data_IF_038482832818
#
_entry.id   IF_038482832818
#
_cell.length_a   1.000
_cell.length_b   1.000
_cell.length_c   1.000
_cell.angle_alpha   90.00
_cell.angle_beta   90.00
_cell.angle_gamma   90.00
#
_symmetry.space_group_name_H-M   'P 1'
#
loop_
_entity.id
_entity.type
_entity.pdbx_description
1 polymer ?
#
# COMPACT_ATOMS: atom_id res chain seq x y z
N UNK A 1 -5.54 23.58 -30.68
CA UNK A 1 -7.15 23.32 -30.44
C UNK A 1 -7.37 21.51 -29.90
N UNK A 2 -6.82 21.38 -28.45
CA UNK A 2 -6.64 20.59 -28.59
C UNK A 2 -7.47 20.11 -26.70
N UNK A 3 -8.35 19.58 -26.95
CA UNK A 3 -9.37 19.03 -25.91
C UNK A 3 -9.05 18.45 -24.34
N UNK A 4 -9.01 19.29 -23.64
CA UNK A 4 -8.47 19.59 -22.14
C UNK A 4 -9.28 18.39 -21.48
N UNK A 5 -9.43 16.79 -21.50
CA UNK A 5 -9.93 16.11 -20.74
C UNK A 5 -9.84 16.31 -19.27
N UNK A 6 -10.30 17.00 -18.60
CA UNK A 6 -10.42 17.21 -16.74
C UNK A 6 -11.12 16.23 -16.37
N UNK A 7 -10.42 14.98 -15.65
CA UNK A 7 -11.11 13.85 -14.80
C UNK A 7 -11.63 14.44 -13.63
N UNK A 8 -13.08 15.08 -13.85
CA UNK A 8 -13.87 15.60 -12.46
C UNK A 8 -13.78 14.02 -11.92
N UNK A 9 -13.21 13.80 -10.38
CA UNK A 9 -13.55 12.86 -9.49
C UNK A 9 -14.92 13.10 -9.20
N UNK A 10 -15.85 12.37 -9.43
CA UNK A 10 -17.04 12.66 -9.31
C UNK A 10 -17.01 11.84 -7.90
N UNK A 11 -17.19 13.02 -7.05
CA UNK A 11 -17.71 12.24 -5.64
C UNK A 11 -18.75 12.47 -5.06
N UNK A 12 -19.62 10.82 -5.57
CA UNK A 12 -20.58 10.51 -5.83
C UNK A 12 -20.94 10.12 -3.74
N UNK A 13 -21.34 11.50 -3.54
CA UNK A 13 -22.27 11.28 -2.24
C UNK A 13 -23.13 10.21 -2.41
N UNK A 14 -22.96 8.86 -2.19
CA UNK A 14 -24.16 7.75 -1.70
C UNK A 14 -24.31 8.06 -0.63
N UNK A 15 -25.68 8.39 -0.19
CA UNK A 15 -26.58 8.80 0.61
C UNK A 15 -26.39 7.44 1.24
N UNK A 16 -25.68 7.12 2.50
CA UNK A 16 -25.99 6.04 3.49
C UNK A 16 -27.48 5.66 4.04
N UNK A 17 -27.97 4.87 3.90
CA UNK A 17 -29.04 4.61 4.48
C UNK A 17 -28.57 4.12 5.80
N UNK A 18 -28.99 4.82 6.92
CA UNK A 18 -28.36 4.97 8.54
C UNK A 18 -28.87 3.90 9.19
N UNK A 19 -28.87 2.37 8.80
CA UNK A 19 -29.77 1.25 9.39
C UNK A 19 -28.49 0.30 10.05
N UNK A 20 -28.06 0.46 11.14
CA UNK A 20 -27.55 0.04 12.14
C UNK A 20 -26.04 0.46 12.68
N UNK A 21 -25.19 1.41 12.21
CA UNK A 21 -23.80 1.72 12.60
C UNK A 21 -23.96 2.41 13.77
N UNK A 22 -23.28 1.51 15.02
CA UNK A 22 -23.20 2.01 16.10
C UNK A 22 -21.87 3.29 15.97
N UNK A 23 -20.54 2.80 15.16
CA UNK A 23 -19.34 4.06 15.21
C UNK A 23 -18.67 3.50 14.12
N UNK A 24 -18.45 5.05 13.52
CA UNK A 24 -17.13 5.12 12.63
C UNK A 24 -16.10 5.65 12.48
N UNK A 25 -15.02 5.61 12.69
CA UNK A 25 -13.61 6.17 12.82
C UNK A 25 -12.92 6.18 11.32
N UNK A 26 -12.61 7.52 11.01
CA UNK A 26 -12.02 7.74 9.72
C UNK A 26 -10.88 8.95 9.48
N UNK A 27 -9.98 7.92 9.06
CA UNK A 27 -8.48 9.38 9.22
C UNK A 27 -8.29 9.21 8.16
N UNK A 28 -7.75 10.26 7.08
CA UNK A 28 -7.42 10.80 5.80
C UNK A 28 -6.36 11.49 5.92
N UNK A 29 -5.23 11.10 5.06
CA UNK A 29 -3.90 11.95 4.34
C UNK A 29 -3.38 11.92 3.07
N UNK A 30 -3.76 13.16 2.75
CA UNK A 30 -2.98 12.79 1.48
C UNK A 30 -2.56 14.28 1.29
N UNK A 31 -1.55 14.28 -0.17
CA UNK A 31 -1.14 15.28 -0.75
C UNK A 31 -1.20 15.15 -2.37
N UNK A 32 -1.27 16.47 -2.70
CA UNK A 32 -1.17 16.33 -4.47
C UNK A 32 0.00 17.24 -5.09
N UNK A 33 0.68 17.03 -5.71
CA UNK A 33 1.85 18.54 -6.07
C UNK A 33 2.02 18.24 -7.84
N UNK A 34 1.18 19.32 -8.34
CA UNK A 34 1.38 19.01 -10.05
C UNK A 34 2.52 20.52 -9.96
N UNK A 35 3.56 20.31 -10.79
CA UNK A 35 4.47 20.95 -11.06
C UNK A 35 4.87 21.54 -12.27
N UNK A 36 5.40 22.45 -12.91
CA UNK A 36 6.25 22.46 -14.11
C UNK A 36 6.99 23.19 -13.98
N UNK A 37 8.20 23.12 -14.60
CA UNK A 37 9.51 24.28 -14.67
C UNK A 37 9.72 24.12 -15.86
N UNK A 38 10.42 25.05 -16.13
CA UNK A 38 11.07 25.51 -17.56
C UNK A 38 12.16 27.03 -17.00
N UNK A 39 13.58 26.18 -17.89
CA UNK A 39 14.54 27.49 -17.97
C UNK A 39 15.67 27.02 -17.66
N UNK A 40 16.77 27.81 -17.99
CA UNK A 40 18.34 27.79 -17.62
C UNK A 40 18.92 28.12 -16.44
N UNK A 41 19.53 27.17 -16.26
CA UNK A 41 20.54 27.63 -14.62
C UNK A 41 20.99 25.98 -13.99
N UNK A 42 21.48 26.28 -12.63
CA UNK A 42 21.78 24.94 -11.58
C UNK A 42 20.05 24.74 -11.13
N UNK A 43 20.04 23.53 -11.00
CA UNK A 43 18.91 23.48 -10.31
C UNK A 43 18.95 21.97 -10.06
N UNK A 44 18.40 21.76 -7.85
CA UNK A 44 18.38 20.88 -7.42
C UNK A 44 16.83 20.48 -6.73
N UNK A 45 16.69 19.70 -6.94
CA UNK A 45 15.44 18.94 -6.53
C UNK A 45 15.51 18.25 -5.50
N UNK A 46 14.48 18.01 -4.56
CA UNK A 46 13.94 16.80 -3.62
C UNK A 46 12.96 16.89 -3.07
N UNK A 47 12.43 15.62 -3.40
CA UNK A 47 10.44 15.29 -3.04
C UNK A 47 10.71 14.09 -2.80
N UNK A 48 10.01 14.33 -0.71
CA UNK A 48 10.04 13.18 -0.46
C UNK A 48 8.70 12.75 0.18
N UNK A 49 7.63 11.74 0.54
CA UNK A 49 6.69 11.40 1.02
C UNK A 49 6.92 10.02 1.28
N UNK A 50 5.78 10.03 2.69
CA UNK A 50 5.75 8.40 3.06
C UNK A 50 4.32 8.45 3.69
N UNK A 51 3.31 7.73 3.12
CA UNK A 51 1.94 7.37 3.28
C UNK A 51 2.11 6.17 4.23
N UNK A 52 1.78 6.42 5.50
CA UNK A 52 1.87 5.30 6.66
C UNK A 52 0.37 4.27 6.43
N UNK A 53 0.28 3.25 6.64
CA UNK A 53 -0.24 2.47 7.15
C UNK A 53 -0.29 2.16 8.10
N UNK A 54 -2.08 2.39 8.88
CA UNK A 54 -2.35 2.56 10.02
C UNK A 54 -2.49 0.94 10.75
N UNK A 55 -3.07 0.26 10.40
CA UNK A 55 -2.58 -1.42 10.22
C UNK A 55 -1.35 -1.83 10.23
N UNK A 56 -0.61 -1.32 9.72
CA UNK A 56 0.53 -2.24 8.84
C UNK A 56 1.85 -2.95 10.03
N UNK A 57 1.65 -4.28 10.42
CA UNK A 57 2.11 -4.89 11.62
C UNK A 57 3.88 -4.41 11.88
N UNK A 58 4.13 -3.74 11.54
CA UNK A 58 5.40 -2.60 11.86
C UNK A 58 5.44 -1.57 12.48
N UNK A 59 3.94 -0.39 12.71
CA UNK A 59 3.62 0.64 13.02
C UNK A 59 4.47 1.26 12.30
N UNK A 60 3.89 2.57 12.84
CA UNK A 60 4.06 3.67 11.66
C UNK A 60 5.11 4.10 11.36
N UNK A 61 5.88 3.60 11.77
CA UNK A 61 7.64 3.97 11.24
C UNK A 61 8.20 3.62 9.92
N UNK A 62 7.51 2.25 9.85
CA UNK A 62 7.71 0.60 9.04
C UNK A 62 7.03 0.30 8.12
N UNK A 63 5.39 0.81 8.06
CA UNK A 63 5.01 0.37 7.21
C UNK A 63 4.11 1.11 6.02
N UNK A 64 3.52 1.02 4.94
CA UNK A 64 3.06 2.22 4.56
C UNK A 64 3.89 2.21 2.64
N UNK A 65 3.58 3.48 2.30
CA UNK A 65 3.81 3.65 0.97
C UNK A 65 5.86 4.50 1.11
N UNK A 66 6.43 4.31 0.46
CA UNK A 66 7.07 5.77 0.35
C UNK A 66 8.04 5.80 -1.26
N UNK A 67 7.98 7.04 -1.33
CA UNK A 67 8.54 7.73 -2.71
C UNK A 67 9.34 8.46 -2.23
N UNK A 68 10.63 8.98 -2.98
CA UNK A 68 11.86 9.73 -3.07
C UNK A 68 12.42 9.94 -4.81
N UNK A 69 12.36 11.63 -4.77
CA UNK A 69 12.61 12.00 -5.95
C UNK A 69 14.11 12.81 -5.96
N UNK A 70 15.03 12.61 -6.55
CA UNK A 70 16.30 13.77 -6.34
C UNK A 70 16.17 14.01 -8.02
N UNK A 71 16.89 15.51 -8.07
CA UNK A 71 17.11 16.14 -9.31
C UNK A 71 18.33 17.24 -9.14
N UNK A 72 19.57 17.04 -10.04
CA UNK A 72 20.28 18.01 -10.20
C UNK A 72 20.90 18.28 -10.95
N UNK A 73 21.53 19.33 -11.50
CA UNK A 73 22.26 19.91 -12.70
C UNK A 73 22.58 21.14 -12.80
N UNK A 74 23.08 21.74 -14.14
CA UNK A 74 23.89 22.58 -14.79
C UNK A 74 22.77 22.89 -16.21
N UNK A 75 22.02 23.72 -16.86
CA UNK A 75 21.70 23.57 -18.15
C UNK A 75 20.64 24.52 -18.05
N UNK A 76 19.79 23.53 -19.04
CA UNK A 76 18.53 23.88 -19.39
C UNK A 76 17.75 22.48 -19.06
N UNK A 77 16.37 22.92 -18.36
CA UNK A 77 15.30 22.03 -18.01
C UNK A 77 13.87 22.60 -18.44
N UNK A 78 13.04 21.33 -19.19
CA UNK A 78 11.81 22.12 -18.91
C UNK A 78 11.17 19.88 -18.35
N UNK A 79 10.53 20.22 -17.40
CA UNK A 79 10.39 19.22 -16.90
C UNK A 79 8.73 19.52 -16.12
N UNK A 80 8.03 18.78 -16.50
CA UNK A 80 6.79 18.82 -16.23
C UNK A 80 6.17 17.15 -14.78
N UNK A 81 5.75 17.11 -13.63
CA UNK A 81 6.00 16.35 -12.73
C UNK A 81 4.82 16.32 -11.90
N UNK A 82 4.09 15.38 -11.99
CA UNK A 82 3.31 14.84 -10.50
C UNK A 82 3.60 14.43 -9.25
N UNK A 83 3.35 14.53 -8.19
CA UNK A 83 3.49 13.76 -6.92
C UNK A 83 2.71 13.96 -6.03
N UNK A 84 2.03 12.52 -5.53
CA UNK A 84 0.72 12.51 -4.72
C UNK A 84 0.72 11.55 -4.10
N UNK A 85 0.01 11.15 -3.25
CA UNK A 85 0.15 10.12 -2.12
C UNK A 85 -1.36 10.55 -1.36
N UNK A 86 -1.93 9.23 -0.73
CA UNK A 86 -3.30 9.09 0.53
C UNK A 86 -2.91 8.23 1.06
N UNK A 87 -3.13 7.84 2.29
CA UNK A 87 -3.49 7.08 3.34
C UNK A 87 -4.34 7.13 3.87
N UNK A 88 -5.74 6.55 3.63
CA UNK A 88 -6.80 6.19 4.54
C UNK A 88 -7.05 5.26 5.46
N UNK A 89 -7.44 5.16 6.69
CA UNK A 89 -8.40 4.33 7.72
C UNK A 89 -9.04 4.36 8.05
N UNK A 90 -10.16 3.44 7.93
CA UNK A 90 -11.79 3.07 8.48
C UNK A 90 -11.82 1.88 9.49
N UNK A 91 -12.56 2.60 10.58
CA UNK A 91 -12.88 1.51 11.49
C UNK A 91 -14.27 1.66 11.69
N UNK A 92 -14.71 0.62 11.38
CA UNK A 92 -16.79 0.59 11.46
C UNK A 92 -16.96 -0.66 12.46
N UNK A 93 -18.16 -0.27 13.07
CA UNK A 93 -18.61 -1.35 14.14
C UNK A 93 -20.16 -1.28 13.94
N UNK A 94 -20.29 -2.70 13.27
CA UNK A 94 -21.82 -2.64 13.14
C UNK A 94 -22.31 -4.03 13.81
N UNK A 95 -23.94 -3.05 14.77
CA UNK A 95 -24.45 -4.91 15.17
C UNK A 95 -25.25 -5.29 14.14
N UNK A 96 -24.61 -6.49 13.52
CA UNK A 96 -25.22 -7.08 12.67
C UNK A 96 -25.96 -8.32 13.73
N UNK A 97 -27.35 -7.47 14.65
CA UNK A 97 -27.98 -8.75 15.31
C UNK A 97 -29.02 -9.38 13.83
N UNK A 98 -28.95 -10.53 13.58
CA UNK A 98 -30.44 -10.66 12.26
C UNK A 98 -31.78 -10.50 13.13
N UNK A 99 -32.73 -9.78 12.56
CA UNK A 99 -34.09 -9.65 13.16
C UNK A 99 -34.86 -10.46 13.97
N UNK A 100 -34.13 -11.73 13.55
CA UNK A 100 -34.76 -13.32 14.51
C UNK A 100 -33.72 -13.18 15.80
N UNK A 101 -32.31 -12.99 15.59
CA UNK A 101 -31.49 -12.77 16.99
C UNK A 101 -31.65 -11.84 18.16
N UNK A 102 -32.63 -10.84 17.71
CA UNK A 102 -32.70 -9.13 18.52
C UNK A 102 -34.43 -10.01 19.11
N UNK A 103 -34.18 -11.17 20.32
CA UNK A 103 -34.79 -11.70 20.91
C UNK A 103 -35.02 -10.32 22.11
N UNK A 104 -36.02 -9.36 22.11
CA UNK A 104 -36.68 -8.57 22.96
C UNK A 104 -36.25 -8.94 24.61
N UNK A 105 -35.19 -8.83 25.33
CA UNK A 105 -35.13 -9.59 26.66
C UNK A 105 -36.33 -9.08 27.43
N UNK A 106 -37.34 -9.96 28.72
CA UNK A 106 -37.72 -10.05 29.75
C UNK A 106 -36.60 -10.94 30.59
N UNK A 107 -35.77 -10.28 31.19
CA UNK A 107 -34.67 -10.95 32.28
C UNK A 107 -33.83 -11.44 31.50
N UNK A 108 -32.47 -10.76 32.04
CA UNK A 108 -31.39 -11.83 32.73
C UNK A 108 -30.85 -12.83 31.46
N UNK A 109 -30.13 -12.04 31.10
CA UNK A 109 -28.91 -13.06 30.50
C UNK A 109 -27.88 -11.72 29.28
N UNK A 110 -26.58 -11.48 29.95
CA UNK A 110 -25.14 -11.15 28.95
C UNK A 110 -25.12 -11.27 27.47
N UNK A 111 -25.92 -10.32 26.91
CA UNK A 111 -25.54 -10.63 24.97
C UNK A 111 -24.52 -10.59 25.00
N UNK A 112 -23.13 -11.93 24.85
CA UNK A 112 -22.10 -11.28 23.98
C UNK A 112 -22.16 -10.40 22.67
N UNK A 113 -22.30 -9.13 22.17
CA UNK A 113 -22.58 -8.44 21.71
C UNK A 113 -21.37 -9.02 20.62
N UNK A 114 -21.91 -9.72 19.56
CA UNK A 114 -21.21 -9.93 18.32
C UNK A 114 -20.72 -8.20 17.46
N UNK A 115 -20.07 -7.60 18.13
CA UNK A 115 -19.20 -6.50 17.70
C UNK A 115 -18.34 -7.07 16.61
N UNK A 116 -18.59 -7.20 15.22
CA UNK A 116 -18.64 -7.21 14.04
C UNK A 116 -17.15 -5.96 13.55
N UNK A 117 -15.97 -6.01 14.04
CA UNK A 117 -15.17 -4.52 13.81
C UNK A 117 -14.55 -4.94 12.56
N UNK A 118 -15.03 -3.99 11.56
CA UNK A 118 -14.14 -4.15 10.44
C UNK A 118 -13.19 -2.58 10.14
N UNK A 119 -11.97 -2.97 10.07
CA UNK A 119 -10.98 -2.64 9.77
C UNK A 119 -10.06 -2.34 8.38
N UNK A 120 -10.03 -1.10 7.81
CA UNK A 120 -9.46 -1.15 6.72
C UNK A 120 -8.39 0.31 6.53
N UNK A 121 -7.39 -0.09 5.83
CA UNK A 121 -6.35 0.54 5.51
C UNK A 121 -6.01 0.45 4.30
N UNK A 122 -5.29 2.45 3.58
CA UNK A 122 -4.76 1.67 2.50
C UNK A 122 -3.39 3.01 1.90
N UNK A 123 -2.73 2.80 1.40
CA UNK A 123 -1.20 3.84 1.36
C UNK A 123 -0.95 3.72 -0.22
N UNK A 124 -1.00 4.81 -0.70
CA UNK A 124 -0.39 5.15 -2.15
C UNK A 124 0.26 6.05 -2.27
N UNK A 125 1.02 5.90 -2.67
CA UNK A 125 2.13 6.90 -3.77
C UNK A 125 2.32 6.89 -5.12
N UNK A 126 1.62 7.72 -5.95
CA UNK A 126 2.13 7.82 -7.57
C UNK A 126 3.19 8.89 -7.70
N UNK A 127 4.22 9.24 -8.57
CA UNK A 127 5.30 9.65 -8.84
C UNK A 127 4.78 9.65 -10.51
N UNK A 128 4.73 10.56 -11.06
CA UNK A 128 5.03 11.20 -12.39
C UNK A 128 6.01 12.63 -12.88
N UNK A 129 6.44 12.27 -14.22
CA UNK A 129 7.37 13.03 -14.41
C UNK A 129 7.45 12.82 -16.04
N UNK A 130 7.73 13.99 -16.45
CA UNK A 130 7.63 14.21 -17.76
C UNK A 130 8.74 15.09 -18.44
N UNK A 131 10.30 14.72 -18.75
CA UNK A 131 11.19 15.93 -18.69
C UNK A 131 12.05 15.38 -19.83
N UNK A 132 12.99 17.06 -20.36
CA UNK A 132 13.92 17.34 -20.78
C UNK A 132 14.73 17.78 -20.17
N UNK A 133 16.41 17.39 -20.01
CA UNK A 133 17.05 18.33 -19.52
C UNK A 133 18.58 18.09 -20.66
N UNK A 134 18.95 18.98 -20.23
CA UNK A 134 20.28 19.46 -21.20
C UNK A 134 21.70 19.85 -20.72
N UNK A 135 22.55 19.13 -20.22
CA UNK A 135 23.52 20.30 -19.49
C UNK A 135 24.34 21.19 -20.00
N UNK A 136 24.30 22.25 -19.47
CA UNK A 136 25.39 23.67 -20.03
C UNK A 136 25.79 23.82 -19.13
N UNK A 137 27.35 24.15 -19.07
CA UNK A 137 27.90 24.69 -17.64
C UNK A 137 27.41 26.51 -17.42
N UNK A 138 27.32 26.86 -16.44
CA UNK A 138 26.29 27.99 -16.38
C UNK A 138 27.09 29.12 -15.39
N UNK A 139 27.62 30.01 -15.73
CA UNK A 139 28.47 30.99 -14.56
C UNK A 139 27.26 31.83 -14.15
N UNK A 140 27.13 32.03 -12.94
CA UNK A 140 26.70 33.11 -12.24
C UNK A 140 27.38 33.94 -10.97
N UNK A 141 27.10 35.12 -11.58
CA UNK A 141 27.72 36.17 -10.45
C UNK A 141 26.92 36.21 -8.97
N UNK A 142 27.47 35.37 -8.22
CA UNK A 142 26.62 35.63 -6.39
C UNK A 142 26.84 37.03 -6.00
N UNK A 143 26.06 38.07 -6.23
CA UNK A 143 26.42 39.19 -5.13
C UNK A 143 27.06 40.44 -5.86
N UNK A 144 28.27 40.98 -5.11
CA UNK A 144 28.75 42.32 -5.09
C UNK A 144 30.68 42.18 -5.56
N UNK A 145 31.36 43.53 -5.66
CA UNK A 145 32.69 43.30 -6.21
C UNK A 145 33.11 41.90 -6.40
N UNK A 146 33.98 41.07 -6.04
CA UNK A 146 35.02 40.47 -5.80
C UNK A 146 33.98 39.04 -7.08
N UNK A 147 33.27 38.37 -5.96
CA UNK A 147 31.55 37.64 -7.09
C UNK A 147 31.39 38.28 -8.49
N UNK A 148 31.20 39.54 -8.84
CA UNK A 148 30.59 40.28 -9.74
C UNK A 148 31.88 39.85 -11.22
N UNK A 149 33.24 40.00 -10.76
CA UNK A 149 34.20 40.06 -11.88
C UNK A 149 34.58 38.19 -11.79
N UNK A 150 34.45 37.67 -10.79
CA UNK A 150 34.83 35.90 -10.91
C UNK A 150 33.74 35.74 -10.44
N UNK A 151 32.58 34.99 -11.86
CA UNK A 151 31.55 34.21 -11.66
C UNK A 151 31.35 32.86 -10.96
N UNK A 152 30.82 32.19 -10.12
CA UNK A 152 31.10 30.85 -9.75
C UNK A 152 30.34 30.35 -10.69
N UNK A 153 31.33 29.21 -11.54
CA UNK A 153 30.95 28.34 -12.70
C UNK A 153 30.42 27.21 -11.97
N UNK A 154 28.95 26.86 -12.68
CA UNK A 154 28.12 25.48 -12.26
C UNK A 154 28.53 24.09 -13.52
N UNK A 155 29.53 23.15 -13.42
CA UNK A 155 29.61 22.27 -13.94
C UNK A 155 29.17 20.72 -13.48
N UNK A 156 28.09 21.10 -13.05
CA UNK A 156 27.28 19.67 -12.47
C UNK A 156 26.55 19.30 -13.70
N UNK A 157 27.12 17.84 -14.05
CA UNK A 157 26.46 16.94 -14.48
C UNK A 157 25.04 16.33 -14.21
N UNK A 158 24.13 16.12 -15.50
CA UNK A 158 22.73 15.29 -14.92
C UNK A 158 22.71 14.84 -14.28
N UNK A 159 21.72 14.47 -12.91
CA UNK A 159 21.74 13.25 -12.12
C UNK A 159 20.72 13.26 -11.95
N UNK A 160 19.82 12.15 -11.42
CA UNK A 160 18.40 11.83 -11.66
C UNK A 160 18.01 10.67 -10.98
N UNK A 161 17.40 10.79 -9.61
CA UNK A 161 17.34 9.22 -9.41
C UNK A 161 15.79 9.17 -8.49
N UNK A 162 14.57 8.30 -8.90
CA UNK A 162 13.53 8.22 -8.35
C UNK A 162 13.12 7.07 -7.51
N UNK A 163 12.70 6.57 -6.17
CA UNK A 163 12.67 5.47 -5.89
C UNK A 163 11.44 5.59 -5.24
N UNK A 164 11.15 4.16 -5.21
CA UNK A 164 9.78 3.92 -4.82
C UNK A 164 9.76 2.45 -3.90
N UNK A 165 8.48 2.11 -3.06
CA UNK A 165 8.99 1.07 -1.87
C UNK A 165 7.60 1.21 -1.36
N UNK A 166 7.19 -0.21 -1.23
CA UNK A 166 6.47 -0.62 -0.70
C UNK A 166 6.66 -1.24 0.61
N UNK A 167 6.65 -1.27 1.52
CA UNK A 167 7.02 -1.18 2.89
C UNK A 167 6.56 -2.70 3.61
N UNK A 168 5.26 -2.66 3.67
CA UNK A 168 4.47 -3.19 3.79
C UNK A 168 4.73 -4.45 2.80
N UNK A 169 4.64 -4.63 1.98
CA UNK A 169 5.49 -5.54 0.47
C UNK A 169 6.68 -5.82 0.52
N UNK A 170 7.23 -5.41 1.36
CA UNK A 170 8.98 -5.54 1.50
C UNK A 170 10.10 -5.66 0.34
N UNK A 171 9.57 -4.29 -0.64
CA UNK A 171 9.58 -4.47 -1.84
C UNK A 171 10.13 -2.51 -2.27
N UNK A 172 10.94 -2.66 -3.55
CA UNK A 172 11.82 -1.41 -3.52
C UNK A 172 11.90 -1.18 -5.27
N UNK A 173 11.42 0.30 -5.78
CA UNK A 173 12.22 -0.38 -7.14
C UNK A 173 12.42 1.52 -7.82
N UNK A 174 13.00 1.34 -8.50
CA UNK A 174 13.86 2.77 -8.82
C UNK A 174 14.79 2.79 -9.79
N UNK A 175 14.93 3.94 -10.25
CA UNK A 175 15.19 4.55 -11.46
C UNK A 175 16.43 5.63 -11.22
N UNK A 176 17.44 5.73 -11.66
CA UNK A 176 18.79 6.67 -11.40
C UNK A 176 19.19 6.68 -12.80
N UNK A 177 19.57 7.91 -12.94
CA UNK A 177 20.59 8.66 -13.88
C UNK A 177 21.92 9.16 -13.79
N UNK A 178 23.38 9.22 -13.72
CA UNK A 178 24.27 9.98 -13.18
C UNK A 178 25.29 10.31 -14.29
N UNK A 179 25.45 11.67 -14.31
CA UNK A 179 26.46 12.19 -15.22
C UNK A 179 25.76 12.36 -16.45
N UNK A 180 24.89 12.41 -16.22
CA UNK A 180 24.79 12.61 -18.22
C UNK A 180 24.77 13.94 -18.43
N UNK A 181 24.82 14.58 -20.01
CA UNK A 181 24.73 15.46 -20.98
C UNK A 181 23.84 15.99 -21.21
N UNK A 182 22.46 14.61 -21.60
CA UNK A 182 21.14 14.79 -21.69
C UNK A 182 20.38 13.52 -21.46
N UNK A 183 19.28 14.34 -20.94
CA UNK A 183 18.29 13.07 -20.36
C UNK A 183 16.56 13.81 -20.79
N UNK A 184 16.04 13.08 -21.60
CA UNK A 184 14.83 13.11 -22.20
C UNK A 184 14.21 11.89 -21.24
N UNK A 185 12.85 11.72 -20.16
CA UNK A 185 12.32 11.01 -20.02
C UNK A 185 10.73 10.91 -19.83
N UNK A 186 10.19 10.06 -19.62
CA UNK A 186 9.11 9.75 -19.25
C UNK A 186 9.13 8.67 -17.98
N UNK A 187 8.55 8.89 -16.82
CA UNK A 187 8.32 8.15 -15.71
C UNK A 187 7.17 8.07 -15.39
N UNK A 188 6.26 6.71 -14.81
CA UNK A 188 5.52 6.47 -14.16
C UNK A 188 5.86 5.49 -13.20
N UNK A 189 5.72 5.80 -11.82
CA UNK A 189 6.57 4.77 -10.53
C UNK A 189 4.65 5.00 -9.41
N UNK A 190 3.84 4.28 -9.16
CA UNK A 190 3.28 3.89 -8.66
C UNK A 190 3.29 2.60 -7.49
N UNK A 191 3.00 2.97 -6.01
CA UNK A 191 3.10 2.14 -5.05
C UNK A 191 1.82 2.18 -4.27
N UNK A 192 1.37 0.60 -4.34
CA UNK A 192 -0.11 0.62 -3.15
C UNK A 192 0.91 -0.43 -1.83
N UNK A 193 -0.47 -1.04 -1.13
CA UNK A 193 -0.18 -2.16 -0.17
C UNK A 193 0.25 -3.39 -0.74
N UNK A 194 -0.22 -3.49 -1.68
CA UNK A 194 -0.16 -4.68 -2.81
C UNK A 194 0.82 -4.88 -3.47
N UNK A 195 1.32 -3.42 -4.42
CA UNK A 195 2.06 -3.65 -5.98
C UNK A 195 2.31 -2.48 -5.74
N UNK A 196 3.79 -2.79 -6.25
CA UNK A 196 4.65 -1.39 -6.81
C UNK A 196 5.22 -1.92 -8.24
N UNK A 197 4.84 -0.37 -9.17
CA UNK A 197 4.99 -0.27 -10.49
C UNK A 197 5.88 0.85 -10.68
N UNK A 198 7.08 0.39 -12.03
CA UNK A 198 7.60 1.57 -12.77
C UNK A 198 7.98 1.47 -13.82
N UNK A 199 7.53 2.00 -14.61
CA UNK A 199 7.35 2.34 -16.19
C UNK A 199 8.43 3.64 -16.27
N UNK A 200 9.31 3.19 -17.27
CA UNK A 200 9.96 3.98 -17.52
C UNK A 200 10.68 4.15 -18.94
N UNK A 201 10.59 5.23 -19.43
CA UNK A 201 10.90 5.62 -21.06
C UNK A 201 11.65 6.91 -21.15
N UNK A 202 12.75 6.40 -21.84
CA UNK A 202 13.79 7.68 -21.87
C UNK A 202 15.55 7.26 -22.58
N UNK A 203 15.72 8.85 -22.86
CA UNK A 203 16.94 9.26 -23.75
C UNK A 203 17.98 9.57 -23.46
N UNK A 204 19.38 8.76 -22.85
CA UNK A 204 20.20 8.98 -21.35
C UNK A 204 21.60 9.25 -23.07
N UNK A 205 22.28 10.66 -22.84
CA UNK A 205 23.53 11.02 -23.60
C UNK A 205 24.44 10.96 -22.26
N UNK A 206 25.28 10.31 -23.11
CA UNK A 206 26.62 10.18 -22.08
C UNK A 206 26.97 10.15 -20.84
N UNK A 207 26.43 9.06 -20.17
CA UNK A 207 25.79 9.16 -18.84
C UNK A 207 25.59 7.71 -18.48
N UNK A 208 25.33 7.38 -17.27
CA UNK A 208 25.02 6.39 -16.24
C UNK A 208 23.52 6.19 -16.34
N UNK A 209 22.93 5.24 -16.74
CA UNK A 209 21.32 4.85 -16.27
C UNK A 209 21.51 3.70 -15.42
N UNK A 210 20.79 3.39 -14.39
CA UNK A 210 20.21 2.22 -13.36
C UNK A 210 19.16 1.93 -13.29
N UNK A 211 18.80 0.65 -13.51
CA UNK A 211 17.46 0.43 -13.13
C UNK A 211 17.49 -0.81 -12.11
N UNK A 212 16.94 -0.64 -10.69
CA UNK A 212 16.74 -1.40 -9.60
C UNK A 212 15.75 -1.97 -9.09
N UNK A 213 15.68 -2.97 -8.72
CA UNK A 213 14.43 -3.53 -7.86
C UNK A 213 14.82 -4.34 -7.29
N UNK A 214 14.02 -4.82 -5.93
CA UNK A 214 14.22 -5.90 -4.99
C UNK A 214 12.96 -6.37 -4.19
N UNK A 215 12.40 -7.73 -4.32
CA UNK A 215 11.59 -8.19 -3.59
C UNK A 215 12.89 -8.70 -2.19
N UNK A 216 11.90 -8.14 -0.62
CA UNK A 216 12.75 -9.04 0.52
C UNK A 216 11.42 -10.29 0.80
N UNK A 217 11.73 -11.29 1.29
CA UNK A 217 11.09 -12.13 2.15
C UNK A 217 10.55 -11.20 3.56
N UNK A 218 9.45 -11.97 3.53
CA UNK A 218 8.68 -11.29 4.84
C UNK A 218 9.17 -11.92 6.24
N UNK A 219 9.73 -11.26 7.11
CA UNK A 219 10.19 -11.81 8.25
C UNK A 219 9.02 -12.76 8.72
N UNK A 220 9.23 -13.93 9.47
CA UNK A 220 7.99 -14.59 10.05
C UNK A 220 7.74 -13.64 11.22
N UNK A 221 6.19 -13.83 11.36
CA UNK A 221 5.79 -12.70 12.39
C UNK A 221 6.16 -13.31 13.74
N UNK A 222 6.64 -13.02 14.65
CA UNK A 222 6.98 -13.07 15.83
C UNK A 222 5.60 -13.92 16.58
N UNK A 223 5.72 -15.19 16.92
CA UNK A 223 4.97 -15.47 17.61
C UNK A 223 4.21 -14.56 18.95
N UNK A 224 2.96 -14.71 19.01
CA UNK A 224 2.21 -13.45 20.09
C UNK A 224 3.07 -14.01 21.67
N UNK A 225 3.83 -14.62 21.94
CA UNK A 225 4.29 -15.34 23.15
C UNK A 225 5.69 -14.82 23.21
N UNK A 226 6.47 -13.95 22.45
CA UNK A 226 7.90 -12.87 22.95
C UNK A 226 7.19 -11.64 23.23
N UNK A 227 7.04 -11.60 24.95
CA UNK A 227 6.80 -10.99 25.61
C UNK A 227 7.86 -9.73 25.59
N UNK A 228 8.94 -9.78 24.85
CA UNK A 228 10.24 -8.75 24.33
C UNK A 228 9.20 -8.13 22.95
N UNK A 229 9.24 -7.18 23.11
CA UNK A 229 9.56 -6.00 21.81
C UNK A 229 10.71 -5.23 21.29
N UNK A 230 11.70 -6.25 20.97
CA UNK A 230 12.55 -6.30 20.49
C UNK A 230 12.98 -5.16 19.35
N UNK A 231 12.81 -4.06 19.91
CA UNK A 231 13.31 -2.99 18.62
C UNK A 231 14.71 -3.80 17.88
N UNK A 232 13.94 -3.64 16.71
CA UNK A 232 14.79 -3.14 15.26
C UNK A 232 15.71 -4.18 14.68
N UNK A 233 15.27 -5.23 14.55
CA UNK A 233 16.08 -6.38 13.84
C UNK A 233 15.08 -7.51 13.43
N UNK A 234 14.85 -7.48 12.35
CA UNK A 234 14.17 -8.57 11.63
C UNK A 234 13.99 -8.27 9.94
N UNK A 235 15.22 -8.44 9.46
CA UNK A 235 15.61 -8.72 7.92
C UNK A 235 15.04 -8.09 7.12
N UNK A 236 15.24 -6.76 6.74
CA UNK A 236 15.26 -6.55 5.11
C UNK A 236 16.69 -7.01 4.63
N UNK A 237 16.83 -8.11 5.08
CA UNK A 237 18.31 -8.86 4.97
C UNK A 237 18.39 -10.18 3.38
N UNK A 238 17.20 -10.81 3.47
CA UNK A 238 16.69 -12.11 2.30
C UNK A 238 16.29 -11.22 1.25
N UNK A 239 16.29 -11.11 0.46
CA UNK A 239 16.54 -10.67 -1.14
C UNK A 239 16.00 -12.02 -1.70
N UNK A 240 14.73 -11.81 -2.08
CA UNK A 240 14.16 -13.07 -2.89
C UNK A 240 13.86 -12.44 -4.37
N UNK A 241 13.92 -11.38 -4.31
CA UNK A 241 14.65 -11.28 -6.17
C UNK A 241 15.23 -9.90 -6.32
N UNK A 242 15.76 -9.65 -7.35
CA UNK A 242 17.06 -8.43 -7.09
C UNK A 242 17.07 -8.33 -8.61
N UNK A 243 16.79 -7.46 -9.29
CA UNK A 243 16.62 -7.53 -10.27
C UNK A 243 17.55 -5.63 -10.31
N UNK A 244 18.81 -6.08 -11.09
CA UNK A 244 19.88 -4.74 -11.56
C UNK A 244 20.64 -4.66 -12.71
N UNK A 245 20.54 -3.50 -13.56
CA UNK A 245 20.76 -3.33 -14.47
C UNK A 245 21.48 -1.79 -14.48
N UNK A 246 22.43 -1.50 -15.72
CA UNK A 246 23.77 -0.44 -15.58
C UNK A 246 23.53 -0.65 -17.16
N UNK A 247 23.62 0.72 -17.22
CA UNK A 247 23.66 0.94 -19.20
C UNK A 247 24.81 2.45 -19.23
N UNK A 248 25.84 2.62 -19.57
CA UNK A 248 27.05 3.49 -19.78
C UNK A 248 27.45 3.94 -20.77
N UNK A 249 26.70 5.08 -21.48
CA UNK A 249 27.08 6.07 -23.03
C UNK A 249 25.72 6.39 -22.97
N UNK A 250 25.49 6.51 -24.62
CA UNK A 250 24.10 6.83 -24.69
C UNK A 250 23.15 5.75 -25.34
N UNK A 251 22.04 5.83 -24.37
CA UNK A 251 21.17 4.76 -24.91
C UNK A 251 19.32 5.18 -24.38
N UNK A 252 18.60 4.63 -25.42
CA UNK A 252 17.42 4.62 -25.41
C UNK A 252 16.84 3.58 -24.57
N UNK A 253 16.04 3.70 -23.61
CA UNK A 253 15.37 2.95 -22.21
C UNK A 253 14.32 2.98 -22.02
N UNK A 254 13.47 1.26 -22.36
CA UNK A 254 12.14 1.23 -22.07
C UNK A 254 11.91 0.40 -21.40
N UNK A 255 11.42 0.25 -19.94
CA UNK A 255 11.22 -0.44 -19.23
C UNK A 255 10.10 -0.33 -18.26
N UNK A 256 8.84 -1.12 -18.30
CA UNK A 256 8.20 -1.77 -17.21
C UNK A 256 8.11 -2.68 -16.49
N UNK A 257 8.13 -2.44 -15.26
CA UNK A 257 8.13 -3.62 -14.17
C UNK A 257 7.17 -3.26 -13.25
N UNK A 258 6.38 -4.65 -12.89
CA UNK A 258 5.28 -4.95 -11.62
C UNK A 258 6.22 -5.85 -10.54
N UNK A 259 5.81 -5.68 -9.46
CA UNK A 259 6.16 -6.64 -8.61
C UNK A 259 4.93 -6.01 -7.34
N UNK A 260 4.26 -7.62 -7.46
CA UNK A 260 2.93 -7.89 -6.71
C UNK A 260 3.08 -9.12 -5.43
N UNK A 261 2.39 -8.67 -4.26
CA UNK A 261 2.24 -9.44 -3.58
C UNK A 261 0.56 -9.68 -3.31
N UNK A 262 0.10 -11.09 -3.25
CA UNK A 262 -1.15 -11.46 -2.70
C UNK A 262 -0.56 -12.71 -1.44
N UNK A 263 -1.06 -12.42 -0.62
CA UNK A 263 -1.51 -13.13 0.49
C UNK A 263 -2.58 -13.62 0.61
N UNK A 264 -2.81 -14.90 0.09
CA UNK A 264 -4.12 -16.04 0.31
C UNK A 264 -4.44 -16.35 1.91
N UNK A 265 -4.97 -16.03 2.44
CA UNK A 265 -5.47 -16.14 4.41
C UNK A 265 -6.76 -17.10 3.67
N UNK A 266 -6.29 -18.45 3.89
CA UNK A 266 -7.28 -19.26 3.62
C UNK A 266 -7.58 -19.70 5.10
N UNK A 267 -9.14 -18.94 5.67
CA UNK A 267 -9.89 -19.66 6.42
C UNK A 267 -10.70 -20.50 5.79
N UNK A 268 -10.38 -21.73 6.55
CA UNK A 268 -10.91 -22.66 7.12
C UNK A 268 -12.07 -22.48 7.64
N UNK A 269 -13.03 -22.32 7.57
CA UNK A 269 -14.35 -22.57 8.42
C UNK A 269 -14.47 -24.01 8.38
N UNK A 270 -14.12 -24.55 9.79
CA UNK A 270 -14.51 -25.72 9.92
C UNK A 270 -16.24 -26.21 10.22
N UNK A 271 -16.90 -26.64 8.85
CA UNK A 271 -18.48 -26.34 8.95
C UNK A 271 -18.61 -27.90 9.93
N UNK A 272 -18.61 -28.12 11.08
CA UNK A 272 -19.10 -29.40 11.44
C UNK A 272 -20.51 -29.73 12.48
N UNK A 273 -21.20 -28.32 11.75
CA UNK A 273 -22.35 -28.32 12.14
C UNK A 273 -23.69 -28.82 11.64
N UNK A 274 -23.82 -30.35 10.61
CA UNK A 274 -25.00 -30.57 11.14
C UNK A 274 -25.47 -31.85 11.98
N UNK A 275 -25.94 -31.35 12.94
CA UNK A 275 -26.00 -32.48 14.18
C UNK A 275 -26.92 -33.45 14.03
N UNK A 276 -27.26 -33.49 12.47
CA UNK A 276 -28.42 -34.55 12.27
C UNK A 276 -27.85 -35.50 10.96
N UNK A 277 -26.31 -35.37 10.43
CA UNK A 277 -26.07 -36.07 9.20
C UNK A 277 -24.89 -37.25 9.96
N UNK A 278 -24.28 -36.68 11.30
CA UNK A 278 -22.52 -37.49 11.62
C UNK A 278 -22.30 -36.95 12.82
N UNK A 279 -22.65 -38.02 13.79
CA UNK A 279 -22.53 -37.84 15.28
C UNK A 279 -20.82 -37.71 16.16
N UNK A 280 -20.79 -37.97 17.03
CA UNK A 280 -19.15 -37.17 17.86
C UNK A 280 -18.53 -38.17 16.99
N UNK A 281 -17.80 -39.59 16.32
CA UNK A 281 -16.98 -40.34 15.67
C UNK A 281 -16.83 -39.69 14.66
N UNK A 282 -17.59 -38.10 14.13
CA UNK A 282 -16.98 -37.97 12.47
C UNK A 282 -16.63 -36.54 13.28
N UNK A 283 -16.10 -36.22 14.42
CA UNK A 283 -15.56 -34.54 14.69
C UNK A 283 -14.78 -35.00 14.59
N UNK A 284 -13.45 -34.08 14.30
CA UNK A 284 -11.94 -34.12 14.49
C UNK A 284 -11.39 -34.08 15.79
N UNK A 285 -10.17 -34.73 15.95
CA UNK A 285 -9.80 -35.35 17.51
C UNK A 285 -9.43 -34.26 18.11
N UNK A 286 -9.39 -33.18 17.72
CA UNK A 286 -8.96 -31.68 18.80
C UNK A 286 -10.18 -31.69 19.61
N UNK A 287 -11.41 -31.72 18.99
CA UNK A 287 -12.96 -31.53 19.71
C UNK A 287 -13.53 -32.87 20.27
N UNK A 288 -12.67 -33.67 20.13
CA UNK A 288 -12.83 -34.87 21.28
C UNK A 288 -12.52 -35.04 22.61
N UNK A 289 -11.85 -34.07 23.04
CA UNK A 289 -11.19 -33.79 24.45
C UNK A 289 -12.22 -33.17 25.55
N UNK A 290 -12.25 -33.96 26.22
CA UNK A 290 -13.46 -33.18 27.93
C UNK A 290 -14.62 -34.75 27.85
N UNK A 291 -14.92 -34.62 28.88
CA UNK A 291 -15.73 -35.55 30.26
C UNK A 291 -17.03 -36.07 29.14
N UNK A 292 -17.59 -34.71 29.26
CA UNK A 292 -18.94 -34.18 28.29
C UNK A 292 -19.37 -33.76 27.24
N UNK A 293 -17.92 -34.40 26.08
CA UNK A 293 -18.43 -34.05 24.53
C UNK A 293 -19.00 -34.89 23.90
N UNK A 294 -19.12 -36.39 24.18
CA UNK A 294 -19.99 -37.12 23.60
C UNK A 294 -21.09 -36.72 23.84
N UNK A 295 -21.46 -36.26 25.04
CA UNK A 295 -23.02 -36.09 25.12
C UNK A 295 -23.53 -34.49 24.45
N UNK A 296 -23.00 -33.95 24.10
CA UNK A 296 -23.14 -32.22 23.46
C UNK A 296 -23.16 -32.58 21.79
N UNK A 297 -22.62 -33.61 21.70
CA UNK A 297 -22.80 -34.45 20.36
C UNK A 297 -23.33 -35.73 20.04
N UNK A 298 -24.17 -35.98 21.35
CA UNK A 298 -25.49 -37.07 20.91
C UNK A 298 -26.50 -36.57 19.98
N UNK A 299 -26.42 -36.29 19.04
CA UNK A 299 -27.23 -35.88 18.20
C UNK A 299 -28.57 -36.73 17.82
N UNK A 300 -29.35 -36.82 18.72
CA UNK A 300 -30.71 -37.62 18.61
C UNK A 300 -31.48 -36.79 17.92
N UNK A 301 -31.81 -36.54 16.69
CA UNK A 301 -32.68 -35.67 16.01
C UNK A 301 -34.40 -35.93 16.63
N UNK A 302 -34.45 -34.67 17.02
CA UNK A 302 -35.94 -35.13 17.11
C UNK A 302 -37.39 -35.91 16.05
N UNK A 303 -37.61 -36.71 16.80
CA UNK A 303 -38.46 -37.65 15.80
C UNK A 303 -39.80 -36.81 16.18
N UNK A 304 -40.97 -36.04 15.41
CA UNK A 304 -41.95 -36.19 16.13
C UNK A 304 -42.99 -37.11 16.36
N UNK A 305 -43.40 -37.06 17.39
CA UNK A 305 -44.21 -38.41 17.89
C UNK A 305 -45.42 -38.55 16.92
N UNK A 306 -45.70 -39.97 16.47
CA UNK A 306 -47.02 -40.31 15.85
C UNK A 306 -48.41 -39.54 16.01
N UNK A 307 -48.24 -39.04 16.98
CA UNK A 307 -49.53 -38.49 17.99
C UNK A 307 -49.21 -37.25 18.35
N UNK A 308 -49.87 -36.27 17.92
CA UNK A 308 -50.04 -34.85 17.94
C UNK A 308 -50.72 -35.17 19.38
N UNK A 309 -49.66 -34.05 20.17
CA UNK A 309 -50.32 -33.90 22.21
C UNK A 309 -51.99 -33.18 21.98
N UNK A 310 -52.38 -32.41 20.97
CA UNK A 310 -53.10 -31.62 20.62
C UNK A 310 -54.13 -32.14 18.93
N UNK A 311 -54.79 -33.33 19.32
CA UNK A 311 -55.87 -33.59 18.55
C UNK A 311 -56.73 -32.29 17.67
N UNK A 312 -56.77 -31.81 16.33
CA UNK A 312 -57.55 -30.77 15.65
C UNK A 312 -58.70 -31.36 16.04
N UNK A 313 -59.89 -30.80 16.90
CA UNK A 313 -61.53 -30.84 16.60
C UNK A 313 -61.59 -30.42 15.24
N UNK A 314 -62.21 -30.84 14.33
CA UNK A 314 -62.80 -30.25 13.18
C UNK A 314 -64.39 -30.11 13.84
#
# INVERSE_FOLDING_TARGET
MLVLLVFVALMGATAAQDDGLLYREEKNMSFDIAQKVSGDGFFAVYRYALMPDILGTEGWLYNGAEAKVKQHGSGSIDVESGFSGESTYTNTSDLNADPEDLERYLGEHRIEELDLYEEESSATINVKEDGAMTYSPTAMAVGSRYYAQHPLAFNSLLGDETTIKNRDGYNSMGFKVEGAHALDKQLEATTDLTDTSLKVEGDVTEGKASLRAVQYARSPKDDEDDEIAGTATKDWKQPVAIFEQDYIGTYHIKHNMTMSRSEDEKTYVDAWLPCCFSGYLTVPPRYQLGDNVKKMFDCSCFKAPPLAEFPRVY
#
